data_IF_337534927028
#
_entry.id   IF_337534927028
#
_cell.length_a   1.000
_cell.length_b   1.000
_cell.length_c   1.000
_cell.angle_alpha   90.00
_cell.angle_beta   90.00
_cell.angle_gamma   90.00
#
_symmetry.space_group_name_H-M   'P 1'
#
loop_
_entity.id
_entity.type
_entity.pdbx_description
1 polymer ?
#
# COMPACT_ATOMS: atom_id res chain seq x y z
N UNK A 1 -6.81 -41.50 -22.78
CA UNK A 1 -7.37 -40.28 -21.42
C UNK A 1 -6.18 -38.97 -21.58
N UNK A 2 -7.21 -37.40 -21.64
CA UNK A 2 -6.20 -36.32 -21.59
C UNK A 2 -5.94 -36.32 -20.37
N UNK A 3 -4.65 -35.99 -20.12
CA UNK A 3 -3.57 -35.80 -19.14
C UNK A 3 -4.69 -34.77 -18.48
N UNK A 4 -4.57 -34.35 -17.36
CA UNK A 4 -4.78 -33.27 -16.71
C UNK A 4 -3.75 -32.71 -16.10
N UNK A 5 -2.50 -32.86 -16.50
CA UNK A 5 -1.53 -32.37 -16.49
C UNK A 5 -1.59 -30.55 -16.41
N UNK A 6 -1.75 -30.51 -17.71
CA UNK A 6 -2.12 -28.48 -18.15
C UNK A 6 -2.93 -27.87 -17.29
N UNK A 7 -3.83 -28.85 -16.36
CA UNK A 7 -4.62 -27.32 -15.01
C UNK A 7 -3.78 -28.05 -14.14
N UNK A 8 -3.70 -29.14 -13.92
CA UNK A 8 -2.37 -28.88 -12.53
C UNK A 8 -1.44 -27.91 -12.36
N UNK A 9 -0.92 -27.67 -13.79
CA UNK A 9 0.60 -27.01 -13.94
C UNK A 9 -0.19 -25.43 -14.02
N UNK A 10 -1.31 -25.26 -14.35
CA UNK A 10 -1.74 -23.80 -14.70
C UNK A 10 -2.36 -23.49 -12.53
N UNK A 11 -3.05 -24.54 -12.48
CA UNK A 11 -3.07 -24.51 -10.88
C UNK A 11 -2.20 -23.50 -9.77
N UNK A 12 -1.07 -24.86 -10.13
CA UNK A 12 0.80 -24.63 -9.46
C UNK A 12 0.92 -22.90 -9.75
N UNK A 13 0.97 -22.53 -10.96
CA UNK A 13 1.21 -21.22 -11.27
C UNK A 13 0.69 -20.07 -10.98
N UNK A 14 -0.56 -20.31 -10.49
CA UNK A 14 -1.61 -19.00 -9.89
C UNK A 14 -1.21 -19.20 -8.76
N UNK A 15 -1.17 -20.17 -7.46
CA UNK A 15 -1.29 -20.71 -6.24
C UNK A 15 0.36 -20.03 -5.92
N UNK A 16 1.20 -20.13 -6.98
CA UNK A 16 2.43 -18.97 -6.58
C UNK A 16 2.33 -17.44 -6.48
N UNK A 17 1.66 -17.30 -7.71
CA UNK A 17 1.06 -15.99 -8.00
C UNK A 17 0.13 -15.05 -6.66
N UNK A 18 -0.78 -16.15 -6.33
CA UNK A 18 -1.66 -15.54 -5.35
C UNK A 18 -0.28 -15.58 -3.73
N UNK A 19 0.30 -16.63 -3.61
CA UNK A 19 1.28 -16.27 -2.63
C UNK A 19 2.15 -15.14 -2.31
N UNK A 20 2.27 -14.92 -3.79
CA UNK A 20 3.19 -13.94 -4.28
C UNK A 20 2.62 -12.31 -4.13
N UNK A 21 1.36 -12.36 -4.14
CA UNK A 21 0.55 -11.36 -4.14
C UNK A 21 0.00 -11.07 -2.11
N UNK A 22 -0.27 -11.60 -1.88
CA UNK A 22 -0.53 -12.21 -0.18
C UNK A 22 0.80 -11.65 0.13
N UNK A 23 1.92 -12.37 0.27
CA UNK A 23 3.03 -11.60 0.74
C UNK A 23 3.22 -10.40 0.71
N UNK A 24 2.90 -9.70 -0.84
CA UNK A 24 3.03 -7.95 -1.33
C UNK A 24 2.05 -7.23 -0.37
N UNK A 25 1.12 -8.03 -0.26
CA UNK A 25 -0.57 -7.29 0.50
C UNK A 25 0.25 -7.02 1.96
N UNK A 26 0.96 -7.62 2.44
CA UNK A 26 1.03 -8.06 3.84
C UNK A 26 2.57 -6.64 4.47
N UNK A 27 3.93 -7.06 3.45
CA UNK A 27 4.53 -6.19 3.32
C UNK A 27 4.38 -4.57 3.12
N UNK A 28 3.17 -4.48 2.19
CA UNK A 28 3.00 -3.06 2.67
C UNK A 28 1.77 -2.59 3.33
N UNK A 29 1.78 -3.26 4.38
CA UNK A 29 1.34 -3.03 5.75
C UNK A 29 -0.47 -2.35 5.66
N UNK A 30 -0.82 -2.85 4.65
CA UNK A 30 -2.45 -2.65 4.06
C UNK A 30 -4.04 -3.30 4.63
N UNK A 31 -3.13 -4.06 5.84
CA UNK A 31 -4.26 -4.29 6.92
C UNK A 31 -4.45 -3.45 7.41
N UNK A 32 -5.96 -3.26 7.40
CA UNK A 32 -6.59 -2.32 8.55
C UNK A 32 -6.98 -3.15 9.53
N UNK A 33 -5.55 -3.53 10.54
CA UNK A 33 -5.77 -3.64 11.57
C UNK A 33 -6.31 -2.93 12.60
N UNK A 34 -7.27 -2.99 13.46
CA UNK A 34 -7.78 -2.42 14.55
C UNK A 34 -6.39 -2.20 15.69
N UNK A 35 -5.77 -0.50 15.53
CA UNK A 35 -4.32 0.07 15.79
C UNK A 35 -3.63 -0.92 16.75
N UNK A 36 -2.44 -1.17 16.63
CA UNK A 36 -1.73 -1.74 18.05
C UNK A 36 -2.01 -1.45 18.88
N UNK A 37 -1.98 -2.28 19.59
CA UNK A 37 -2.70 -2.21 21.03
C UNK A 37 -1.29 -1.34 21.68
N UNK A 38 -1.24 -0.43 21.86
CA UNK A 38 0.62 0.17 22.53
C UNK A 38 0.85 -0.63 23.56
N UNK A 39 2.37 -0.86 22.94
CA UNK A 39 3.10 -1.67 24.34
C UNK A 39 2.88 -0.86 25.51
N UNK A 40 1.76 -1.50 26.70
CA UNK A 40 1.70 -0.47 27.96
C UNK A 40 3.54 -0.37 28.33
N UNK A 41 3.62 0.86 28.91
CA UNK A 41 4.65 1.40 28.86
C UNK A 41 4.54 1.09 30.92
N UNK A 42 5.32 0.29 31.31
CA UNK A 42 4.72 -0.04 33.29
C UNK A 42 5.04 1.60 33.90
N UNK A 43 4.02 1.53 34.70
CA UNK A 43 3.68 2.37 36.03
C UNK A 43 4.52 2.02 36.86
N UNK A 44 5.57 2.24 37.09
CA UNK A 44 6.14 2.10 38.18
C UNK A 44 7.15 3.69 38.54
N UNK A 45 6.22 4.67 38.88
CA UNK A 45 6.86 5.82 39.79
C UNK A 45 5.93 5.89 40.72
N UNK A 46 5.80 5.02 41.99
CA UNK A 46 5.66 6.30 43.47
C UNK A 46 6.61 7.31 43.38
N UNK A 47 5.83 8.43 43.80
CA UNK A 47 5.57 9.37 44.32
C UNK A 47 4.90 10.41 45.30
N UNK A 48 4.96 9.90 46.41
CA UNK A 48 3.70 10.96 47.39
C UNK A 48 3.53 11.87 47.54
N UNK A 49 2.11 12.37 47.60
CA UNK A 49 1.92 13.91 47.80
C UNK A 49 2.30 13.69 49.48
N UNK A 50 2.41 15.32 49.97
CA UNK A 50 0.95 16.05 50.52
C UNK A 50 0.60 17.22 50.36
N UNK A 51 -0.48 17.84 49.50
CA UNK A 51 -0.77 19.30 49.95
C UNK A 51 -0.86 19.66 50.94
N UNK A 52 -0.69 21.22 51.13
CA UNK A 52 -1.74 21.83 52.21
C UNK A 52 -1.68 23.39 51.56
N UNK A 53 -2.89 24.12 51.82
CA UNK A 53 -3.89 25.13 51.40
C UNK A 53 -3.09 26.15 52.33
N UNK A 54 -2.88 27.29 51.72
CA UNK A 54 -3.73 28.41 52.26
C UNK A 54 -3.86 29.84 51.15
N UNK A 55 -4.51 30.35 50.78
CA UNK A 55 -4.74 31.67 50.28
C UNK A 55 -4.48 33.22 51.24
N UNK A 56 -4.99 34.13 51.12
CA UNK A 56 -5.35 34.82 49.65
C UNK A 56 -5.19 36.30 49.07
N UNK A 57 -6.07 36.74 47.87
CA UNK A 57 -6.34 38.47 48.09
C UNK A 57 -5.87 39.12 47.15
N UNK A 58 -6.46 40.05 46.43
CA UNK A 58 -6.22 41.75 45.93
C UNK A 58 -5.39 41.98 44.46
N UNK A 59 -5.67 42.63 44.07
CA UNK A 59 -6.43 43.72 43.44
C UNK A 59 -6.58 44.22 42.26
N UNK A 60 -7.56 44.61 41.36
CA UNK A 60 -8.00 45.65 40.19
C UNK A 60 -6.75 47.02 40.35
N UNK A 61 -6.89 47.81 39.31
CA UNK A 61 -6.67 47.91 37.30
C UNK A 61 -6.18 49.40 37.52
N UNK A 62 -6.07 49.00 35.78
CA UNK A 62 -5.06 50.63 34.85
C UNK A 62 -4.13 51.77 35.58
N UNK A 63 -3.98 52.72 34.97
CA UNK A 63 -3.98 53.28 33.65
C UNK A 63 -3.29 54.31 32.56
N UNK A 64 -2.86 54.68 32.00
CA UNK A 64 -2.69 55.71 30.82
C UNK A 64 -0.67 55.53 30.53
N UNK A 65 -0.75 55.66 29.53
CA UNK A 65 -0.84 57.20 28.10
C UNK A 65 0.40 57.70 28.51
N UNK A 66 1.56 57.93 26.64
CA UNK A 66 1.46 59.13 26.21
C UNK A 66 2.27 58.72 24.84
N UNK A 67 1.94 59.60 24.50
CA UNK A 67 2.15 60.46 23.04
C UNK A 67 3.44 60.86 22.57
N UNK A 68 3.90 60.67 21.28
CA UNK A 68 5.31 61.76 21.21
C UNK A 68 5.68 61.29 19.10
N UNK A 69 4.96 62.14 18.48
CA UNK A 69 5.40 61.59 16.96
C UNK A 69 6.76 62.69 16.57
N UNK A 70 6.86 62.52 15.29
CA UNK A 70 7.94 63.09 14.49
C UNK A 70 8.27 62.31 12.99
N UNK A 71 7.66 63.10 11.92
CA UNK A 71 7.76 62.92 10.76
C UNK A 71 8.59 63.50 9.70
N UNK A 72 9.66 62.56 9.17
CA UNK A 72 10.42 63.25 7.59
C UNK A 72 11.49 63.27 7.74
N UNK A 73 11.95 62.82 6.45
CA UNK A 73 12.51 62.53 5.55
C UNK A 73 14.72 62.48 5.08
N UNK A 74 14.62 61.64 4.51
CA UNK A 74 15.81 61.96 3.45
C UNK A 74 15.62 60.70 2.29
N UNK A 75 16.45 60.66 1.17
CA UNK A 75 16.20 59.76 0.62
C UNK A 75 18.05 59.15 0.08
N UNK A 76 18.31 58.15 -0.32
CA UNK A 76 18.97 57.37 -1.77
C UNK A 76 20.37 57.41 -0.86
N UNK A 77 20.50 56.43 -1.43
CA UNK A 77 22.06 55.90 -1.86
C UNK A 77 22.67 54.41 -0.89
N UNK A 78 22.96 53.58 -2.51
CA UNK A 78 23.20 52.29 -1.82
C UNK A 78 24.41 52.57 -2.91
N UNK A 79 25.35 51.92 -2.37
CA UNK A 79 26.20 50.93 -3.16
C UNK A 79 28.03 50.50 -2.57
N UNK A 80 27.84 49.09 -2.66
CA UNK A 80 29.49 48.91 -2.01
C UNK A 80 30.15 48.26 -1.14
N UNK A 81 29.66 46.78 -0.73
CA UNK A 81 30.03 46.17 0.42
C UNK A 81 31.66 45.69 0.17
N UNK A 82 31.93 46.69 1.17
CA UNK A 82 33.54 46.29 1.76
C UNK A 82 33.90 44.61 1.51
N UNK A 83 35.59 44.55 1.54
CA UNK A 83 36.00 43.68 1.41
C UNK A 83 36.72 43.18 2.96
N UNK A 84 37.14 41.60 2.56
CA UNK A 84 38.17 41.42 3.75
C UNK A 84 37.06 40.94 5.04
N UNK A 85 37.47 39.07 5.57
CA UNK A 85 37.65 37.96 5.96
C UNK A 85 38.65 38.89 7.34
N UNK A 86 38.35 38.51 8.58
CA UNK A 86 39.15 37.34 9.51
C UNK A 86 38.53 36.24 10.22
N UNK A 87 39.21 35.28 10.77
CA UNK A 87 38.54 34.27 11.44
C UNK A 87 38.79 34.61 12.76
N UNK A 88 37.63 34.01 13.54
CA UNK A 88 38.33 33.66 15.00
C UNK A 88 37.49 32.38 15.97
N UNK A 89 37.82 31.59 16.02
CA UNK A 89 37.81 30.20 16.58
C UNK A 89 37.31 31.14 18.64
N UNK A 90 36.21 30.63 19.03
CA UNK A 90 36.03 30.43 20.00
C UNK A 90 34.98 29.23 20.36
N UNK A 91 35.52 28.31 21.17
CA UNK A 91 35.27 26.74 21.82
C UNK A 91 33.62 27.34 22.33
N UNK A 92 33.08 25.77 22.91
CA UNK A 92 32.28 25.13 23.60
C UNK A 92 31.07 24.52 23.35
N UNK A 93 30.72 23.35 23.90
CA UNK A 93 29.60 22.87 24.05
C UNK A 93 29.25 21.13 23.47
N UNK A 94 29.50 20.00 23.51
CA UNK A 94 28.86 19.23 24.47
C UNK A 94 27.14 19.29 23.79
N UNK A 95 27.35 17.94 23.10
CA UNK A 95 26.43 16.85 23.36
C UNK A 95 25.60 16.50 22.13
N UNK A 96 25.89 14.24 22.32
CA UNK A 96 25.82 13.99 21.22
C UNK A 96 24.36 13.76 20.71
N UNK A 97 24.70 14.04 19.33
CA UNK A 97 23.31 13.76 18.34
C UNK A 97 24.25 12.36 17.79
N UNK A 98 23.80 11.41 18.28
CA UNK A 98 23.69 9.81 17.59
C UNK A 98 23.05 10.61 15.76
N UNK A 99 23.85 10.07 14.66
CA UNK A 99 22.78 10.44 13.63
C UNK A 99 21.96 9.14 13.75
N UNK A 100 20.72 9.83 13.88
CA UNK A 100 19.38 9.13 13.79
C UNK A 100 19.32 8.94 11.97
N UNK A 101 19.76 7.94 11.46
CA UNK A 101 19.25 7.12 10.73
C UNK A 101 17.70 7.47 9.87
N UNK A 102 17.26 8.33 8.77
CA UNK A 102 16.01 8.73 8.91
C UNK A 102 15.48 6.74 8.62
N UNK A 103 14.49 6.89 9.75
CA UNK A 103 13.54 6.13 10.09
C UNK A 103 12.73 6.89 9.22
N UNK A 104 12.15 5.76 8.11
CA UNK A 104 11.08 5.92 7.63
C UNK A 104 9.95 5.48 8.47
N UNK A 105 9.25 6.85 9.44
CA UNK A 105 8.54 6.05 10.23
C UNK A 105 7.21 7.31 10.33
N UNK A 106 6.95 8.20 9.28
CA UNK A 106 6.17 8.52 9.22
C UNK A 106 5.31 8.36 7.71
N UNK A 107 4.26 7.31 7.92
CA UNK A 107 2.81 7.01 7.00
C UNK A 107 2.44 8.82 6.80
N UNK A 108 2.70 8.97 5.37
CA UNK A 108 1.87 10.41 5.32
C UNK A 108 0.66 10.45 4.19
N UNK A 109 -0.15 11.20 4.49
CA UNK A 109 -2.12 11.17 3.38
C UNK A 109 -1.46 10.15 2.75
N UNK A 110 -1.93 8.99 2.87
CA UNK A 110 -2.87 8.37 1.56
C UNK A 110 -2.99 8.86 0.59
N UNK A 111 -2.63 9.25 -0.64
CA UNK A 111 -2.89 9.97 -2.11
C UNK A 111 -4.03 9.31 -2.26
N UNK A 112 -5.59 9.37 -3.12
CA UNK A 112 -6.28 8.96 -3.73
C UNK A 112 -5.55 7.76 -4.51
N UNK A 113 -4.66 7.94 -5.63
CA UNK A 113 -3.94 7.04 -6.43
C UNK A 113 -3.32 5.86 -5.33
N UNK A 114 -3.13 6.15 -4.20
CA UNK A 114 -2.28 5.16 -3.44
C UNK A 114 -3.55 3.87 -2.90
N UNK A 115 -5.09 4.75 -2.24
CA UNK A 115 -6.31 3.89 -2.36
C UNK A 115 -6.46 3.37 -3.73
N UNK A 116 -6.59 4.19 -4.79
CA UNK A 116 -6.73 3.32 -6.03
C UNK A 116 -5.92 1.81 -6.13
N UNK A 117 -4.91 2.04 -6.08
CA UNK A 117 -3.50 0.95 -6.15
C UNK A 117 -3.85 -0.07 -5.16
N UNK A 118 -3.99 0.20 -3.91
CA UNK A 118 -4.11 -1.10 -2.92
C UNK A 118 -5.72 -1.66 -3.25
N UNK A 119 -6.68 -0.74 -3.65
CA UNK A 119 -8.08 -1.47 -4.06
C UNK A 119 -8.05 -2.04 -5.58
N UNK A 120 -6.95 -1.68 -6.30
CA UNK A 120 -6.91 -2.68 -7.50
C UNK A 120 -6.35 -3.79 -7.21
N UNK A 121 -5.31 -3.82 -6.39
CA UNK A 121 -4.13 -4.98 -5.63
C UNK A 121 -5.31 -6.00 -4.81
N UNK A 122 -6.42 -5.44 -4.16
CA UNK A 122 -6.77 -5.99 -3.41
C UNK A 122 -7.90 -7.39 -4.23
N UNK A 123 -8.30 -6.52 -5.61
CA UNK A 123 -9.43 -7.37 -6.66
C UNK A 123 -8.29 -8.70 -7.34
N UNK A 124 -7.25 -8.36 -7.37
CA UNK A 124 -6.30 -8.77 -8.16
C UNK A 124 -6.16 -10.00 -6.82
N UNK A 125 -6.14 -9.67 -6.13
CA UNK A 125 -5.66 -10.84 -5.21
C UNK A 125 -7.11 -11.99 -4.75
N UNK A 126 -8.09 -11.51 -4.63
CA UNK A 126 -9.46 -11.91 -4.25
C UNK A 126 -9.64 -12.61 -6.02
N UNK A 127 -9.72 -12.16 -6.95
CA UNK A 127 -10.23 -12.73 -7.93
C UNK A 127 -9.09 -13.91 -8.21
N UNK A 128 -7.68 -13.71 -8.25
CA UNK A 128 -7.11 -14.86 -8.18
C UNK A 128 -7.33 -16.30 -7.41
N UNK A 129 -7.49 -15.60 -6.16
CA UNK A 129 -7.83 -16.82 -5.10
C UNK A 129 -9.59 -17.91 -5.33
N UNK A 130 -10.33 -16.89 -5.89
CA UNK A 130 -11.58 -17.24 -6.34
C UNK A 130 -11.18 -17.92 -7.66
N UNK A 131 -10.21 -17.66 -8.69
CA UNK A 131 -9.64 -18.51 -9.59
C UNK A 131 -9.06 -19.93 -9.49
N UNK A 132 -8.08 -19.63 -8.37
CA UNK A 132 -7.89 -20.76 -7.82
C UNK A 132 -9.09 -21.71 -7.23
N UNK A 133 -9.51 -21.83 -6.63
CA UNK A 133 -10.87 -22.07 -6.08
C UNK A 133 -11.51 -22.65 -7.27
N UNK A 134 -12.27 -22.03 -8.26
CA UNK A 134 -12.96 -22.72 -9.40
C UNK A 134 -12.45 -23.61 -10.09
N UNK A 135 -10.82 -23.21 -10.39
CA UNK A 135 -10.20 -23.88 -11.36
C UNK A 135 -10.16 -25.69 -10.40
N UNK A 136 -10.02 -25.46 -8.43
CA UNK A 136 -9.80 -26.63 -8.12
C UNK A 136 -10.74 -27.82 -7.91
N UNK A 137 -12.12 -26.83 -7.91
CA UNK A 137 -13.46 -27.43 -7.06
C UNK A 137 -14.25 -27.91 -8.28
N UNK A 138 -14.28 -27.15 -9.97
CA UNK A 138 -15.19 -27.07 -10.76
C UNK A 138 -14.40 -27.14 -11.93
N UNK A 139 -12.90 -26.35 -12.24
CA UNK A 139 -12.15 -27.16 -13.68
C UNK A 139 -12.13 -28.30 -13.33
N UNK A 140 -11.03 -28.68 -12.16
CA UNK A 140 -10.70 -30.36 -11.83
C UNK A 140 -11.83 -31.56 -12.19
N UNK A 141 -12.64 -31.55 -11.73
CA UNK A 141 -13.85 -32.67 -12.11
C UNK A 141 -13.94 -32.49 -13.60
N UNK A 142 -14.41 -31.59 -14.00
CA UNK A 142 -14.39 -31.19 -15.35
C UNK A 142 -13.69 -31.66 -16.67
N UNK A 143 -12.74 -31.46 -16.12
CA UNK A 143 -11.52 -31.69 -16.55
C UNK A 143 -10.96 -33.46 -17.01
N UNK A 144 -11.00 -33.74 -16.06
CA UNK A 144 -11.24 -35.73 -15.38
C UNK A 144 -12.64 -35.92 -16.45
N UNK A 145 -13.51 -35.23 -16.14
CA UNK A 145 -14.93 -35.82 -17.41
C UNK A 145 -14.49 -35.73 -18.72
N UNK A 146 -13.51 -34.70 -18.92
CA UNK A 146 -13.53 -34.19 -20.31
C UNK A 146 -13.01 -33.24 -20.33
N UNK A 147 -11.63 -33.00 -21.30
CA UNK A 147 -10.32 -32.41 -21.65
C UNK A 147 -11.08 -31.11 -22.36
N UNK A 148 -10.83 -30.12 -22.03
CA UNK A 148 -10.49 -28.56 -22.47
C UNK A 148 -9.47 -28.13 -22.26
N UNK A 149 -9.25 -27.23 -23.24
CA UNK A 149 -7.66 -26.52 -23.68
C UNK A 149 -7.50 -25.44 -22.61
N UNK A 150 -6.71 -25.48 -21.87
CA UNK A 150 -6.11 -24.78 -20.87
C UNK A 150 -4.30 -23.54 -21.75
N UNK A 151 -4.83 -22.79 -21.41
CA UNK A 151 -3.30 -21.76 -22.19
C UNK A 151 -2.44 -21.63 -20.75
N UNK A 152 -1.71 -23.18 -20.60
CA UNK A 152 -0.58 -22.67 -19.53
C UNK A 152 0.20 -21.25 -19.69
N UNK A 153 0.84 -20.66 -20.76
CA UNK A 153 1.00 -19.76 -21.16
C UNK A 153 0.78 -18.58 -20.52
N UNK A 154 -0.18 -18.25 -20.70
CA UNK A 154 -0.83 -16.83 -19.58
C UNK A 154 -1.03 -17.27 -18.07
N UNK A 155 -0.72 -17.96 -17.62
CA UNK A 155 -0.68 -18.64 -16.21
C UNK A 155 0.75 -18.10 -15.92
N UNK A 156 1.30 -18.73 -16.59
CA UNK A 156 3.17 -18.25 -16.75
C UNK A 156 3.41 -16.76 -16.51
N UNK A 157 3.27 -16.12 -17.12
CA UNK A 157 3.03 -14.59 -17.74
C UNK A 157 2.37 -14.17 -16.49
N UNK A 158 1.29 -14.50 -16.20
CA UNK A 158 0.46 -13.68 -14.76
C UNK A 158 1.58 -13.83 -13.58
N UNK A 159 2.10 -14.65 -13.57
CA UNK A 159 2.95 -15.60 -12.20
C UNK A 159 4.22 -14.83 -12.46
N UNK A 160 4.67 -14.30 -13.34
CA UNK A 160 5.81 -13.76 -13.72
C UNK A 160 5.51 -12.12 -13.63
N UNK A 161 4.41 -11.62 -13.99
CA UNK A 161 4.06 -10.08 -13.85
C UNK A 161 3.98 -10.22 -11.94
N UNK A 162 3.14 -10.81 -11.09
CA UNK A 162 3.42 -11.02 -9.82
C UNK A 162 4.80 -11.21 -9.07
N UNK A 163 5.60 -11.75 -9.76
CA UNK A 163 7.32 -11.75 -9.15
C UNK A 163 7.56 -10.57 -9.46
N UNK A 164 7.58 -9.63 -10.76
CA UNK A 164 8.05 -8.02 -10.57
C UNK A 164 7.17 -7.13 -10.02
N UNK A 165 5.75 -7.70 -9.57
CA UNK A 165 5.45 -6.68 -8.64
C UNK A 165 5.58 -7.18 -7.52
N UNK A 166 6.30 -8.16 -6.66
CA UNK A 166 6.87 -8.23 -5.70
C UNK A 166 8.31 -7.43 -5.53
N UNK A 167 9.15 -7.50 -6.55
CA UNK A 167 10.35 -6.61 -6.68
C UNK A 167 10.01 -5.01 -6.73
N UNK A 168 9.14 -3.82 -7.38
CA UNK A 168 8.84 -3.21 -7.17
C UNK A 168 8.27 -2.70 -5.80
N UNK A 169 8.95 -1.58 -5.11
CA UNK A 169 8.52 -1.00 -3.47
C UNK A 169 7.63 0.20 -4.38
N UNK A 170 7.41 1.04 -5.11
CA UNK A 170 6.67 2.01 -5.39
C UNK A 170 6.65 2.65 -6.95
N UNK A 171 5.77 3.04 -7.16
CA UNK A 171 6.02 3.94 -8.75
C UNK A 171 5.54 3.69 -9.73
N UNK A 172 5.44 4.30 -11.14
CA UNK A 172 4.86 3.81 -12.34
C UNK A 172 5.40 2.22 -12.63
N UNK A 173 5.93 1.75 -12.70
CA UNK A 173 6.56 0.80 -12.64
C UNK A 173 5.64 -0.46 -12.51
N UNK A 174 5.17 0.11 -10.84
CA UNK A 174 4.24 -1.02 -10.20
C UNK A 174 3.09 -0.59 -10.83
N UNK A 175 2.73 0.80 -11.30
CA UNK A 175 1.01 0.80 -11.63
C UNK A 175 1.19 -0.35 -13.14
N UNK A 176 2.01 -0.26 -13.64
CA UNK A 176 1.84 -0.91 -15.27
C UNK A 176 2.22 -2.09 -14.77
N UNK A 177 3.07 -2.99 -14.19
CA UNK A 177 2.91 -4.52 -13.66
C UNK A 177 1.07 -4.77 -12.92
N UNK A 178 0.54 -3.99 -12.25
CA UNK A 178 -0.32 -4.28 -11.81
C UNK A 178 -1.53 -4.58 -12.52
N UNK A 179 -1.50 -2.73 -13.42
CA UNK A 179 -2.55 -3.16 -14.81
C UNK A 179 -1.98 -4.58 -15.51
N UNK A 180 -1.01 -5.03 -15.82
CA UNK A 180 -0.44 -5.88 -16.77
C UNK A 180 -1.17 -7.28 -16.31
N UNK A 181 -0.88 -7.07 -14.81
CA UNK A 181 -1.83 -8.54 -13.84
C UNK A 181 -2.83 -8.76 -14.12
N UNK A 182 -3.62 -7.15 -13.98
CA UNK A 182 -5.29 -7.36 -13.76
C UNK A 182 -5.79 -8.18 -15.30
N UNK A 183 -5.04 -7.10 -16.42
CA UNK A 183 -5.14 -7.75 -18.13
C UNK A 183 -5.24 -9.18 -18.53
N UNK A 184 -3.87 -9.95 -17.48
CA UNK A 184 -3.38 -11.14 -17.73
C UNK A 184 -4.76 -12.12 -17.00
N UNK A 185 -4.77 -11.27 -16.05
CA UNK A 185 -6.00 -12.27 -15.12
C UNK A 185 -7.21 -12.58 -15.94
N UNK A 186 -7.79 -11.38 -17.03
CA UNK A 186 -8.75 -10.66 -17.29
C UNK A 186 -9.23 -12.27 -18.54
N UNK A 187 -7.51 -12.56 -19.02
CA UNK A 187 -7.10 -12.91 -20.23
C UNK A 187 -7.45 -13.98 -20.21
N UNK A 188 -6.59 -14.96 -18.92
CA UNK A 188 -6.92 -16.28 -18.52
C UNK A 188 -8.41 -16.36 -18.13
N UNK A 189 -9.24 -15.90 -17.34
CA UNK A 189 -10.73 -16.26 -17.88
C UNK A 189 -11.13 -16.29 -18.67
N UNK A 190 -11.48 -15.05 -19.69
CA UNK A 190 -11.65 -15.12 -20.49
C UNK A 190 -11.63 -16.38 -21.71
N UNK A 191 -10.11 -17.12 -22.15
CA UNK A 191 -10.24 -18.09 -22.42
C UNK A 191 -10.63 -19.46 -21.61
N UNK A 192 -10.31 -19.45 -20.45
CA UNK A 192 -10.77 -20.41 -19.56
C UNK A 192 -12.70 -20.21 -20.23
N UNK A 193 -13.28 -19.24 -19.95
CA UNK A 193 -14.75 -19.27 -20.57
C UNK A 193 -14.97 -20.15 -21.94
N UNK A 194 -13.91 -19.60 -22.96
CA UNK A 194 -14.26 -19.85 -24.33
C UNK A 194 -13.46 -20.93 -24.81
N UNK A 195 -13.12 -21.90 -23.98
CA UNK A 195 -12.60 -23.19 -23.87
C UNK A 195 -13.81 -24.44 -23.43
N UNK A 196 -14.35 -23.99 -22.25
CA UNK A 196 -15.73 -24.16 -21.77
C UNK A 196 -17.26 -23.82 -22.61
N UNK A 197 -17.11 -22.85 -23.25
CA UNK A 197 -18.19 -22.33 -24.40
C UNK A 197 -18.38 -23.96 -25.05
N UNK A 198 -17.42 -24.43 -25.98
CA UNK A 198 -17.48 -25.41 -26.86
C UNK A 198 -17.98 -26.66 -26.27
N UNK A 199 -18.60 -27.20 -25.00
CA UNK A 199 -19.16 -28.01 -24.14
C UNK A 199 -20.30 -28.25 -22.89
N UNK A 200 -21.59 -27.76 -23.67
CA UNK A 200 -22.55 -27.35 -22.97
C UNK A 200 -23.30 -29.08 -21.84
N UNK A 201 -22.48 -29.05 -20.73
CA UNK A 201 -22.95 -29.81 -19.64
C UNK A 201 -23.49 -28.30 -18.27
N UNK A 202 -24.30 -28.89 -18.02
CA UNK A 202 -25.15 -28.35 -16.22
C UNK A 202 -23.83 -27.88 -15.86
N UNK A 203 -23.02 -28.88 -15.56
CA UNK A 203 -21.57 -28.65 -14.66
C UNK A 203 -20.64 -27.36 -15.29
N UNK A 204 -20.79 -27.64 -16.59
CA UNK A 204 -19.64 -26.34 -17.47
C UNK A 204 -20.64 -24.93 -16.95
N UNK A 205 -22.13 -24.95 -17.21
CA UNK A 205 -22.86 -23.47 -17.24
C UNK A 205 -22.69 -23.41 -15.70
N UNK A 206 -22.78 -23.90 -14.46
CA UNK A 206 -22.16 -23.28 -13.45
C UNK A 206 -20.50 -22.51 -13.28
N UNK A 207 -19.51 -23.63 -14.14
CA UNK A 207 -18.14 -22.93 -14.30
C UNK A 207 -18.16 -22.23 -14.63
N UNK A 208 -18.90 -21.56 -16.45
CA UNK A 208 -18.93 -20.67 -16.55
C UNK A 208 -19.50 -19.43 -16.23
N UNK A 209 -20.45 -19.58 -15.01
CA UNK A 209 -20.98 -18.50 -14.45
C UNK A 209 -20.31 -17.99 -13.11
N UNK A 210 -19.41 -18.82 -12.45
CA UNK A 210 -18.56 -18.53 -11.96
C UNK A 210 -17.28 -18.02 -12.62
N UNK A 211 -16.65 -18.08 -13.46
CA UNK A 211 -15.61 -17.76 -14.16
C UNK A 211 -16.13 -16.01 -14.63
N UNK A 212 -17.01 -16.12 -14.95
CA UNK A 212 -18.17 -14.88 -15.55
C UNK A 212 -17.89 -14.00 -14.51
N UNK A 213 -18.33 -14.28 -13.18
CA UNK A 213 -18.59 -13.37 -12.08
C UNK A 213 -17.24 -12.95 -11.35
N UNK A 214 -15.90 -13.42 -11.44
CA UNK A 214 -14.66 -12.93 -11.21
C UNK A 214 -13.81 -12.24 -12.32
N UNK A 215 -14.72 -12.28 -13.62
CA UNK A 215 -14.36 -10.92 -15.04
C UNK A 215 -14.90 -10.25 -14.41
N UNK A 216 -16.22 -9.98 -13.59
CA UNK A 216 -16.93 -8.65 -13.75
C UNK A 216 -16.15 -7.97 -12.80
N UNK A 217 -15.54 -9.00 -11.62
CA UNK A 217 -14.98 -8.23 -10.41
C UNK A 217 -13.69 -7.48 -10.88
N UNK A 218 -12.99 -8.00 -11.97
CA UNK A 218 -12.08 -7.22 -12.74
C UNK A 218 -12.23 -6.07 -14.05
N UNK A 219 -12.96 -4.87 -13.41
CA UNK A 219 -13.27 -3.75 -14.27
C UNK A 219 -12.61 -2.94 -14.64
N UNK A 220 -12.55 -2.63 -16.25
CA UNK A 220 -11.09 -1.70 -16.38
C UNK A 220 -10.94 -0.86 -16.00
N UNK A 221 -9.98 -0.39 -15.77
CA UNK A 221 -8.85 0.44 -14.91
C UNK A 221 -8.28 1.83 -16.09
#
# INVERSE_FOLDING_TARGET
>A
MASPAPLVASISHQMVALQTLQLLQQEWGWGDGPGDPGIPRDPDHVSAAPARRTGPRRARPGPGREEGGGRRGARSGGSGARASSPEVEVVRGAEGGAELLPFPRGRGPCTLAQMAMRSALARVVDSTSELVSVEQTLLGPLQQERSFPIHLKDSVEFRNICSHLALQIQGQQFDRDLNAAHQCLKTIVKKLIQSLANLPSDAHVVACASLRQILQNLPDI
#
